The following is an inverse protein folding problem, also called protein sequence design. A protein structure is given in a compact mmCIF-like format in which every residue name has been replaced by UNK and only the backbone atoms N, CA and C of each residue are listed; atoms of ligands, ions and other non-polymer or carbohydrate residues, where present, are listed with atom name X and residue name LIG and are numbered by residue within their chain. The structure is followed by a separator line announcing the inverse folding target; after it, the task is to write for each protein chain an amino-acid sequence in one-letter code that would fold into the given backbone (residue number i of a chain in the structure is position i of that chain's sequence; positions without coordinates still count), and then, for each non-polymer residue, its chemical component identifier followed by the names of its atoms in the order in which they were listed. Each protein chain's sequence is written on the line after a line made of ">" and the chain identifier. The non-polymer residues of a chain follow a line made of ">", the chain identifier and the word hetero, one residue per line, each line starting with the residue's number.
data_IF_947369146782
#
_entry.id   IF_947369146782
#
_cell.length_a   1.000
_cell.length_b   1.000
_cell.length_c   1.000
_cell.angle_alpha   90.00
_cell.angle_beta   90.00
_cell.angle_gamma   90.00
#
_symmetry.space_group_name_H-M   'P 1'
#
loop_
_entity.id
_entity.type
_entity.pdbx_description
1 polymer ?
#
# COMPACT_ATOMS: atom_id res chain seq x y z
N UNK A 1 1.22 -12.55 -28.23
CA UNK A 1 1.00 -12.67 -27.03
C UNK A 1 0.11 -11.24 -26.78
N UNK A 2 -1.37 -11.63 -26.54
CA UNK A 2 -2.34 -10.95 -26.37
C UNK A 2 -2.24 -10.82 -24.68
N UNK A 3 -1.83 -10.56 -23.91
CA UNK A 3 -2.10 -10.04 -22.41
C UNK A 3 -3.61 -9.66 -22.30
N UNK A 4 -4.45 -10.23 -21.53
CA UNK A 4 -5.80 -10.43 -21.19
C UNK A 4 -6.66 -9.18 -22.23
N UNK A 5 -7.60 -9.47 -22.49
CA UNK A 5 -8.83 -8.82 -23.20
C UNK A 5 -9.57 -7.47 -22.35
N UNK A 6 -9.16 -7.68 -20.82
CA UNK A 6 -9.98 -7.51 -19.81
C UNK A 6 -9.56 -5.81 -19.41
N UNK A 7 -10.12 -4.83 -19.31
CA UNK A 7 -10.31 -3.44 -18.47
C UNK A 7 -9.01 -4.14 -17.80
N UNK A 8 -7.68 -2.96 -18.06
CA UNK A 8 -6.42 -3.11 -17.16
C UNK A 8 -6.78 -2.79 -15.88
N UNK A 9 -6.20 -3.32 -14.77
CA UNK A 9 -6.11 -3.80 -13.36
C UNK A 9 -5.91 -2.22 -12.84
N UNK A 10 -5.22 -1.06 -13.51
CA UNK A 10 -4.76 -0.18 -13.12
C UNK A 10 -5.69 0.89 -13.17
N UNK A 11 -6.73 0.61 -14.17
CA UNK A 11 -7.70 1.74 -14.59
C UNK A 11 -9.35 1.00 -13.73
N UNK A 12 -9.44 0.03 -13.62
CA UNK A 12 -10.19 -0.54 -12.50
C UNK A 12 -10.27 0.01 -10.98
N UNK A 13 -8.50 -0.32 -10.49
CA UNK A 13 -8.53 -0.37 -9.63
C UNK A 13 -7.84 1.49 -8.99
N UNK A 14 -8.72 2.18 -7.69
CA UNK A 14 -7.98 3.54 -7.31
C UNK A 14 -7.24 3.30 -6.88
N UNK A 15 -6.84 2.29 -6.01
CA UNK A 15 -5.75 2.15 -5.13
C UNK A 15 -4.31 1.40 -5.93
N UNK A 16 -4.24 1.56 -7.67
CA UNK A 16 -3.37 1.54 -8.27
C UNK A 16 -3.14 2.52 -8.84
N UNK A 17 -4.18 3.60 -9.16
CA UNK A 17 -3.66 5.14 -9.61
C UNK A 17 -3.51 6.19 -8.49
N UNK A 18 -4.08 6.00 -7.48
CA UNK A 18 -3.18 7.05 -6.48
C UNK A 18 -2.94 6.38 -5.57
N UNK A 19 -1.35 6.78 -5.48
CA UNK A 19 -0.32 6.51 -4.24
C UNK A 19 -0.52 6.73 -3.43
N UNK A 20 -1.12 8.20 -2.47
CA UNK A 20 -1.62 7.84 -1.34
C UNK A 20 -2.44 7.10 -0.94
N UNK A 21 -4.19 6.66 -1.75
CA UNK A 21 -4.38 5.51 -1.69
C UNK A 21 -3.70 4.25 -1.25
N UNK A 22 -2.89 3.95 -1.86
CA UNK A 22 -2.17 2.43 -2.03
C UNK A 22 -1.52 2.24 -0.61
N UNK A 23 -0.63 4.02 -0.41
CA UNK A 23 0.19 3.35 1.04
C UNK A 23 -0.64 3.47 2.04
N UNK A 24 -1.98 3.80 2.27
CA UNK A 24 -2.41 3.82 3.25
C UNK A 24 -3.24 2.52 3.44
N UNK A 25 -3.64 1.83 2.19
CA UNK A 25 -3.98 0.29 2.47
C UNK A 25 -2.86 -0.13 2.74
N UNK A 26 -1.54 -0.28 1.87
CA UNK A 26 -0.51 -1.39 2.29
C UNK A 26 -0.02 -1.39 3.78
N UNK A 27 -0.24 0.07 4.58
CA UNK A 27 -0.49 0.16 5.99
C UNK A 27 -1.31 -0.50 7.02
N UNK A 28 -2.70 -0.09 6.22
CA UNK A 28 -3.30 -0.66 7.31
C UNK A 28 -3.56 -2.53 7.29
N UNK A 29 -3.32 -2.69 5.99
CA UNK A 29 -2.80 -4.53 5.97
C UNK A 29 -1.76 -4.61 6.90
N UNK A 30 -0.48 -4.10 6.47
CA UNK A 30 0.58 -4.25 7.67
C UNK A 30 0.07 -3.89 9.04
N UNK A 31 -0.68 -3.06 9.39
CA UNK A 31 -1.20 -3.18 11.07
C UNK A 31 -1.63 -4.40 11.41
N UNK A 32 -2.69 -4.74 10.18
CA UNK A 32 -3.74 -5.71 10.97
C UNK A 32 -3.11 -7.26 10.61
N UNK A 33 -2.17 -7.48 9.99
CA UNK A 33 -1.63 -8.79 10.34
C UNK A 33 -0.75 -8.67 11.55
N UNK A 34 0.55 -7.66 11.57
CA UNK A 34 0.99 -7.45 13.00
C UNK A 34 0.08 -7.51 14.45
N UNK A 35 -0.96 -7.27 14.16
CA UNK A 35 -1.82 -7.36 15.19
C UNK A 35 -2.63 -8.83 15.56
N UNK A 36 -2.69 -9.69 14.09
CA UNK A 36 -2.79 -11.22 13.98
C UNK A 36 -2.01 -11.67 14.47
N UNK A 37 -0.75 -11.45 14.38
CA UNK A 37 0.73 -12.11 14.72
C UNK A 37 0.46 -11.63 16.18
N UNK A 38 0.07 -10.95 17.16
CA UNK A 38 0.52 -10.89 18.72
C UNK A 38 0.93 -9.61 18.98
N UNK A 39 1.08 -8.96 17.93
CA UNK A 39 2.29 -7.40 18.58
C UNK A 39 1.21 -6.12 18.33
N UNK A 40 1.59 -4.79 19.19
CA UNK A 40 0.59 -3.72 19.21
C UNK A 40 0.64 -3.16 18.06
N UNK A 41 -0.64 -2.48 17.81
CA UNK A 41 -0.97 -1.80 16.76
C UNK A 41 0.23 -0.58 16.24
N UNK A 42 0.34 -0.23 15.36
CA UNK A 42 1.10 0.76 14.92
C UNK A 42 1.30 2.00 15.85
N UNK A 43 2.20 2.65 16.38
CA UNK A 43 2.18 3.80 16.83
C UNK A 43 2.39 4.85 15.53
N UNK A 44 2.22 6.33 16.12
CA UNK A 44 1.86 7.15 14.97
C UNK A 44 3.56 7.42 14.44
N UNK A 45 4.46 6.97 15.03
CA UNK A 45 5.95 7.39 15.02
C UNK A 45 6.07 6.35 14.15
N UNK A 46 5.39 5.40 13.96
CA UNK A 46 6.02 4.03 12.89
C UNK A 46 5.01 4.26 11.77
N UNK A 47 4.16 4.98 11.90
CA UNK A 47 3.02 5.20 10.91
C UNK A 47 3.54 6.12 9.88
N UNK A 48 4.07 7.28 10.42
CA UNK A 48 4.79 7.81 9.82
C UNK A 48 6.33 7.58 9.12
N UNK A 49 6.97 6.84 9.44
CA UNK A 49 8.36 6.31 9.18
C UNK A 49 7.59 5.54 7.90
N UNK A 50 7.11 4.07 8.45
CA UNK A 50 6.43 3.58 7.27
C UNK A 50 5.75 4.52 5.78
N UNK A 51 5.42 5.39 5.93
CA UNK A 51 4.55 6.21 5.08
C UNK A 51 5.95 6.97 4.39
N UNK A 52 6.63 7.48 4.73
CA UNK A 52 8.20 8.23 4.11
C UNK A 52 8.53 6.93 3.30
N UNK A 53 8.66 5.71 3.95
CA UNK A 53 9.68 4.91 2.63
C UNK A 53 8.80 4.21 1.92
N UNK A 54 7.57 4.39 1.78
CA UNK A 54 6.86 4.18 0.52
C UNK A 54 6.69 5.35 -0.38
N UNK A 55 6.87 6.18 0.27
CA UNK A 55 6.45 7.31 -0.86
C UNK A 55 8.08 7.36 -1.55
N UNK A 56 9.69 6.72 -0.74
CA UNK A 56 10.78 7.07 -1.30
C UNK A 56 10.92 5.75 -2.46
N UNK A 57 9.79 4.58 -2.06
CA UNK A 57 9.89 3.24 -2.76
C UNK A 57 9.10 4.09 -4.02
N UNK A 58 7.89 4.16 -3.98
CA UNK A 58 7.14 4.85 -5.25
C UNK A 58 7.64 6.10 -5.94
N UNK A 59 8.74 6.52 -6.07
CA UNK A 59 9.78 7.75 -6.80
C UNK A 59 10.60 6.91 -7.29
N UNK A 60 11.21 5.71 -6.95
CA UNK A 60 12.38 5.20 -7.77
C UNK A 60 11.30 4.20 -9.11
N UNK A 61 11.77 4.53 -9.76
CA UNK A 61 11.37 4.22 -11.43
C UNK A 61 11.40 2.61 -11.38
#
# INVERSE_FOLDING_TARGET
>A
MTFGTGIPLRQFSPHLRHAAQRHRIILDCAERDSVIEGLPRFSKKMKKECLRELKNLSVKP
#
